data_IF_212077919827
#
_entry.id   IF_212077919827
#
_cell.length_a   1.000
_cell.length_b   1.000
_cell.length_c   1.000
_cell.angle_alpha   90.00
_cell.angle_beta   90.00
_cell.angle_gamma   90.00
#
_symmetry.space_group_name_H-M   'P 1'
#
loop_
_entity.id
_entity.type
_entity.pdbx_description
1 polymer ?
#
# COMPACT_ATOMS: atom_id res chain seq x y z
N UNK A 1 -8.73 0.20 26.52
CA UNK A 1 -9.20 0.09 25.10
C UNK A 1 -8.74 1.28 24.42
N UNK A 2 -7.29 1.31 23.84
CA UNK A 2 -6.71 2.51 22.32
C UNK A 2 -7.50 2.57 21.14
N UNK A 3 -8.31 3.04 20.96
CA UNK A 3 -8.28 3.20 19.66
C UNK A 3 -7.58 3.00 18.65
N UNK A 4 -7.08 2.80 17.66
CA UNK A 4 -5.82 3.10 16.26
C UNK A 4 -4.80 2.42 17.42
N UNK A 5 -4.11 1.62 15.85
CA UNK A 5 -2.66 1.79 16.49
C UNK A 5 -1.48 3.45 16.47
N UNK A 6 -0.43 2.85 16.34
CA UNK A 6 0.62 3.75 16.67
C UNK A 6 0.70 4.72 14.85
N UNK A 7 0.02 4.09 14.04
CA UNK A 7 -0.13 5.05 12.72
C UNK A 7 -1.18 5.94 12.75
N UNK A 8 -2.43 5.30 13.65
CA UNK A 8 -3.29 6.22 13.55
C UNK A 8 -3.71 7.86 14.03
N UNK A 9 -2.73 8.30 14.75
CA UNK A 9 -2.45 9.44 14.96
C UNK A 9 -2.01 10.52 13.34
N UNK A 10 -1.00 9.84 13.06
CA UNK A 10 -0.53 10.26 11.90
C UNK A 10 -1.11 11.08 10.62
N UNK A 11 -2.75 10.40 10.92
CA UNK A 11 -3.54 10.48 9.95
C UNK A 11 -4.02 11.60 9.78
N UNK A 12 -4.31 12.33 11.46
CA UNK A 12 -4.98 13.42 11.63
C UNK A 12 -3.60 14.73 11.85
N UNK A 13 -2.69 14.42 11.31
CA UNK A 13 -1.90 15.11 11.64
C UNK A 13 -1.54 16.01 10.49
N UNK A 14 -1.81 17.31 10.05
CA UNK A 14 -1.00 18.18 8.92
C UNK A 14 0.21 17.85 8.21
N UNK A 15 -0.11 17.37 7.25
CA UNK A 15 1.15 16.33 6.78
C UNK A 15 1.59 18.40 5.95
N UNK A 16 2.91 18.64 6.45
CA UNK A 16 3.71 19.74 5.19
C UNK A 16 4.01 18.90 3.84
N UNK A 17 3.56 19.44 2.63
CA UNK A 17 3.28 18.88 1.67
C UNK A 17 4.93 18.06 1.05
N UNK A 18 5.24 17.23 1.25
CA UNK A 18 6.64 16.65 0.24
C UNK A 18 7.05 17.58 -0.79
N UNK A 19 7.43 17.90 -1.24
CA UNK A 19 8.18 18.37 -2.64
C UNK A 19 8.17 17.04 -3.60
N UNK A 20 7.12 16.55 -4.43
CA UNK A 20 6.55 15.56 -4.97
C UNK A 20 7.34 16.25 -6.09
N UNK A 21 8.92 15.48 -6.69
CA UNK A 21 8.77 15.73 -8.01
C UNK A 21 7.87 16.21 -9.22
N UNK A 22 8.01 17.77 -9.36
CA UNK A 22 7.26 18.70 -10.50
C UNK A 22 7.07 17.55 -11.38
N UNK A 23 6.25 16.54 -11.48
CA UNK A 23 5.76 15.76 -12.91
C UNK A 23 5.17 17.37 -13.91
N UNK A 24 6.09 17.59 -15.16
CA UNK A 24 5.90 19.06 -15.73
C UNK A 24 4.28 18.45 -15.94
N UNK A 25 3.46 19.61 -16.47
CA UNK A 25 1.86 19.02 -16.57
C UNK A 25 1.79 18.41 -18.16
N UNK A 26 1.84 17.06 -17.88
CA UNK A 26 1.64 16.29 -19.10
C UNK A 26 0.35 15.60 -18.84
N UNK A 27 -0.60 16.43 -19.69
CA UNK A 27 -1.90 15.72 -19.69
C UNK A 27 -1.59 14.04 -20.15
N UNK A 28 -2.33 13.32 -19.26
CA UNK A 28 -2.23 11.94 -19.86
C UNK A 28 -2.49 12.22 -21.54
N UNK A 29 -1.60 10.52 -21.88
CA UNK A 29 -2.24 10.62 -23.81
C UNK A 29 -3.37 10.02 -23.79
N UNK A 30 -4.08 10.19 -24.54
CA UNK A 30 -5.27 9.65 -25.08
C UNK A 30 -4.82 7.76 -25.30
N UNK A 31 -4.80 7.34 -23.85
CA UNK A 31 -5.33 5.77 -24.07
C UNK A 31 -6.06 5.03 -24.40
N UNK A 32 -6.27 3.82 -24.18
CA UNK A 32 -7.80 2.76 -24.60
C UNK A 32 -8.35 2.99 -22.81
N UNK A 33 -9.42 3.54 -22.57
CA UNK A 33 -9.74 3.10 -21.49
C UNK A 33 -9.79 1.34 -21.08
N UNK A 34 -9.42 1.16 -20.10
CA UNK A 34 -9.41 -0.52 -19.17
C UNK A 34 -11.09 -0.86 -19.07
N UNK A 35 -11.63 -1.80 -19.61
CA UNK A 35 -12.77 -2.05 -19.18
C UNK A 35 -12.50 -2.70 -17.88
N UNK A 36 -14.41 -2.30 -17.39
CA UNK A 36 -14.01 -2.88 -15.35
C UNK A 36 -14.35 -4.17 -15.41
N UNK A 37 -14.55 -5.19 -15.84
CA UNK A 37 -14.83 -6.51 -16.08
C UNK A 37 -13.01 -7.17 -16.60
N UNK A 38 -12.28 -6.15 -17.14
CA UNK A 38 -10.99 -6.84 -17.16
C UNK A 38 -10.10 -6.27 -15.94
N UNK A 39 -10.24 -4.92 -15.14
CA UNK A 39 -9.96 -4.84 -14.04
C UNK A 39 -10.57 -5.39 -12.96
N UNK A 40 -11.47 -5.69 -12.78
CA UNK A 40 -12.64 -6.65 -11.75
C UNK A 40 -11.78 -8.06 -11.92
N UNK A 41 -11.62 -8.86 -13.06
CA UNK A 41 -11.13 -10.37 -13.00
C UNK A 41 -9.54 -10.27 -12.61
N UNK A 42 -8.72 -9.49 -13.01
CA UNK A 42 -7.34 -8.98 -12.19
C UNK A 42 -7.25 -8.80 -10.63
N UNK A 43 -8.40 -8.24 -10.36
CA UNK A 43 -8.27 -8.11 -8.53
C UNK A 43 -8.78 -9.06 -7.89
N UNK A 44 -9.45 -10.43 -8.94
CA UNK A 44 -10.02 -10.86 -7.76
C UNK A 44 -8.75 -12.06 -8.14
N UNK A 45 -8.26 -12.29 -9.01
CA UNK A 45 -7.56 -13.34 -9.63
C UNK A 45 -6.73 -13.98 -8.63
N UNK A 46 -6.10 -13.33 -7.76
CA UNK A 46 -5.32 -13.73 -6.88
C UNK A 46 -5.87 -13.25 -5.05
N UNK A 47 -5.50 -13.78 -3.91
CA UNK A 47 -6.14 -13.40 -2.92
C UNK A 47 -4.45 -12.56 -2.45
N UNK A 48 -5.30 -11.38 -1.89
CA UNK A 48 -4.06 -10.15 -1.18
C UNK A 48 -3.06 -10.82 -0.59
N UNK A 49 -1.86 -10.52 -0.63
CA UNK A 49 -1.05 -10.37 0.06
C UNK A 49 -1.77 -10.82 1.68
N UNK A 50 -1.24 -11.85 2.61
CA UNK A 50 -1.60 -11.77 3.68
C UNK A 50 -0.67 -11.91 5.25
N UNK A 51 0.57 -12.18 4.52
CA UNK A 51 1.51 -12.08 5.57
C UNK A 51 2.14 -11.15 6.65
N UNK A 52 2.79 -10.81 7.54
CA UNK A 52 3.68 -9.55 8.08
C UNK A 52 4.65 -9.17 7.07
N UNK A 53 4.34 -7.83 6.91
CA UNK A 53 5.69 -7.70 6.98
C UNK A 53 7.20 -7.66 7.13
N UNK A 54 8.09 -8.18 6.09
CA UNK A 54 9.17 -8.64 6.94
C UNK A 54 10.49 -7.84 6.33
N UNK A 55 10.80 -6.91 7.76
CA UNK A 55 11.88 -6.05 7.15
C UNK A 55 13.01 -6.30 5.93
N UNK A 56 13.84 -7.82 6.33
CA UNK A 56 14.68 -8.25 6.07
C UNK A 56 14.51 -8.40 3.86
N UNK A 57 13.21 -8.50 3.90
CA UNK A 57 12.30 -8.69 2.51
C UNK A 57 12.66 -7.32 1.66
N UNK A 58 11.81 -6.63 2.84
CA UNK A 58 11.91 -5.15 2.13
C UNK A 58 13.10 -4.71 1.81
N UNK A 59 14.67 -4.66 2.72
CA UNK A 59 15.75 -3.91 2.23
C UNK A 59 15.99 -4.52 1.40
N UNK A 60 15.86 -5.79 0.73
CA UNK A 60 16.46 -6.71 -0.10
C UNK A 60 15.45 -6.06 -1.24
N UNK A 61 14.42 -5.89 -1.42
CA UNK A 61 13.35 -5.68 -2.45
C UNK A 61 13.94 -3.60 -2.72
N UNK A 62 14.11 -3.25 -1.50
CA UNK A 62 14.89 -1.77 -2.09
C UNK A 62 15.22 -1.59 -2.57
N UNK A 63 16.67 -2.57 -2.20
CA UNK A 63 18.35 -2.59 -2.91
C UNK A 63 17.89 -3.14 -4.72
N UNK A 64 17.24 -3.57 -4.83
CA UNK A 64 16.54 -3.95 -6.61
C UNK A 64 16.23 -2.71 -7.00
N UNK A 65 14.93 -2.00 -6.26
CA UNK A 65 14.14 -0.90 -6.55
C UNK A 65 15.00 0.88 -6.07
N UNK A 66 16.47 0.79 -5.75
CA UNK A 66 17.12 1.69 -5.29
C UNK A 66 17.64 2.68 -6.85
N UNK A 67 17.85 2.44 -7.86
CA UNK A 67 18.03 3.19 -8.98
C UNK A 67 16.94 3.99 -8.82
N UNK A 68 15.23 3.65 -8.75
CA UNK A 68 14.23 3.97 -9.59
C UNK A 68 13.35 4.94 -8.47
N UNK A 69 13.89 4.53 -6.96
CA UNK A 69 13.39 5.46 -5.54
C UNK A 69 14.48 5.97 -5.01
N UNK A 70 13.78 7.45 -5.03
CA UNK A 70 14.76 8.28 -4.01
C UNK A 70 14.84 7.89 -3.05
N UNK A 71 16.05 8.13 -2.15
CA UNK A 71 16.48 8.04 -1.10
C UNK A 71 15.35 8.14 0.05
N UNK A 72 14.89 9.10 0.48
CA UNK A 72 13.91 10.03 0.72
C UNK A 72 12.87 8.97 0.80
N UNK A 73 12.50 8.34 -0.32
CA UNK A 73 10.85 7.36 -0.13
C UNK A 73 11.71 5.85 0.53
N UNK A 74 12.63 5.23 0.13
CA UNK A 74 13.17 4.02 0.35
C UNK A 74 13.53 4.30 2.01
N UNK A 75 14.06 5.48 2.55
CA UNK A 75 13.79 5.44 4.00
C UNK A 75 12.81 5.55 4.41
N UNK A 76 11.77 6.28 4.21
CA UNK A 76 10.42 6.18 4.47
C UNK A 76 9.88 4.64 4.81
N UNK A 77 10.02 3.87 3.95
CA UNK A 77 9.91 2.42 3.79
C UNK A 77 10.12 1.56 4.69
N UNK A 78 11.78 2.29 5.05
CA UNK A 78 12.20 1.01 6.19
C UNK A 78 11.85 1.62 7.21
N UNK A 79 12.14 3.35 7.59
CA UNK A 79 11.22 3.07 8.82
C UNK A 79 10.11 3.01 9.50
N UNK A 80 9.27 3.20 8.60
CA UNK A 80 7.79 2.23 8.50
C UNK A 80 8.17 0.94 9.36
N UNK A 81 8.54 0.13 8.31
CA UNK A 81 8.71 -1.52 8.42
C UNK A 81 9.36 -1.63 9.93
N UNK A 82 10.28 -0.94 10.42
CA UNK A 82 10.97 -0.97 12.18
C UNK A 82 10.04 -0.85 12.89
N UNK A 83 8.90 -0.57 12.73
CA UNK A 83 7.93 -0.25 13.68
C UNK A 83 7.09 -1.21 14.25
N UNK A 84 7.16 -2.82 14.01
CA UNK A 84 6.94 -3.88 14.73
C UNK A 84 7.57 -3.97 16.29
N UNK A 85 6.81 -4.05 16.99
CA UNK A 85 6.83 -3.87 18.22
C UNK A 85 5.94 -4.88 19.22
N UNK A 86 6.78 -5.78 20.08
CA UNK A 86 6.23 -6.43 21.32
C UNK A 86 5.87 -5.02 22.10
N UNK A 87 3.89 -5.14 22.70
CA UNK A 87 3.56 -4.50 22.95
C UNK A 87 3.64 -4.83 24.42
N UNK A 88 3.58 -4.05 25.95
CA UNK A 88 2.87 -3.62 27.22
C UNK A 88 2.02 -4.38 27.52
N UNK A 89 1.79 -5.59 28.03
CA UNK A 89 0.50 -6.46 28.41
C UNK A 89 0.48 -6.77 29.99
N UNK A 90 -0.67 -6.93 30.64
CA UNK A 90 -0.73 -7.64 31.72
C UNK A 90 -0.20 -9.14 32.06
N UNK A 91 0.21 -9.47 33.24
CA UNK A 91 1.17 -10.98 33.32
C UNK A 91 0.15 -11.77 32.63
N UNK A 92 0.16 -12.62 31.65
CA UNK A 92 -0.39 -13.67 31.22
C UNK A 92 -1.00 -13.63 29.64
N UNK A 93 -0.63 -12.04 29.01
CA UNK A 93 -1.12 -11.89 27.38
C UNK A 93 0.41 -11.44 27.36
N UNK A 94 0.71 -11.76 25.71
CA UNK A 94 1.75 -11.73 24.69
C UNK A 94 0.95 -10.60 23.98
N UNK A 95 1.24 -9.55 23.68
CA UNK A 95 1.09 -8.48 22.68
C UNK A 95 1.97 -8.22 21.51
N UNK A 96 1.07 -8.08 20.63
CA UNK A 96 2.42 -8.25 19.36
C UNK A 96 1.52 -7.09 18.13
N UNK A 97 2.29 -6.08 18.08
CA UNK A 97 1.83 -5.24 17.00
C UNK A 97 2.94 -5.27 15.65
N UNK A 98 2.33 -5.42 14.66
CA UNK A 98 2.41 -5.84 13.48
C UNK A 98 2.06 -5.03 12.49
N UNK A 99 2.63 -5.05 11.28
CA UNK A 99 2.33 -4.31 9.72
C UNK A 99 2.00 -5.74 8.89
N UNK A 100 1.25 -5.39 7.96
CA UNK A 100 0.48 -6.52 6.82
C UNK A 100 0.69 -5.57 5.62
N UNK A 101 0.57 -6.45 4.57
CA UNK A 101 0.43 -5.39 3.05
C UNK A 101 -1.16 -4.80 3.53
N UNK A 102 -1.26 -3.82 2.47
CA UNK A 102 -3.25 -3.33 2.56
C UNK A 102 -3.69 -4.68 1.41
N UNK A 103 -3.00 -4.66 0.65
CA UNK A 103 -3.83 -5.53 -0.86
C UNK A 103 -3.09 -5.22 -1.94
N UNK A 104 -4.20 -5.18 -2.73
CA UNK A 104 -4.46 -4.77 -3.85
C UNK A 104 -4.31 -3.27 -4.20
N UNK A 105 -3.40 -2.90 -5.26
CA UNK A 105 -3.08 -1.30 -5.57
C UNK A 105 -2.97 -0.59 -6.46
N UNK A 106 -3.78 0.09 -7.00
CA UNK A 106 -3.92 1.00 -8.28
C UNK A 106 -2.61 1.87 -8.46
N UNK A 107 -1.64 2.07 -9.04
CA UNK A 107 -0.59 3.13 -9.34
C UNK A 107 -0.58 3.58 -10.62
N UNK A 108 -1.25 5.24 -10.35
CA UNK A 108 -2.04 5.76 -11.96
C UNK A 108 -1.60 6.86 -12.21
N UNK A 109 0.06 7.06 -11.61
CA UNK A 109 0.43 8.24 -11.88
C UNK A 109 0.26 9.68 -11.17
N UNK A 110 0.46 10.64 -12.19
CA UNK A 110 0.44 10.44 -13.63
C UNK A 110 1.97 10.53 -13.79
N UNK A 111 2.62 10.32 -15.23
CA UNK A 111 3.74 10.16 -15.59
C UNK A 111 4.30 9.00 -15.17
N UNK A 112 5.62 8.43 -16.00
CA UNK A 112 6.12 7.28 -15.73
C UNK A 112 6.95 7.15 -13.73
N UNK A 113 7.47 8.24 -13.87
CA UNK A 113 8.62 8.42 -12.61
C UNK A 113 7.18 8.22 -11.60
N UNK A 114 6.25 9.51 -11.47
CA UNK A 114 5.69 8.68 -10.55
C UNK A 114 4.96 7.46 -10.45
N UNK A 115 5.05 6.88 -11.09
CA UNK A 115 4.32 5.33 -11.34
C UNK A 115 5.20 4.33 -10.64
N UNK A 116 6.14 4.55 -11.39
CA UNK A 116 7.32 3.99 -10.76
C UNK A 116 7.58 3.89 -9.21
N UNK A 117 7.72 5.14 -8.76
CA UNK A 117 7.63 5.46 -6.65
C UNK A 117 6.50 4.45 -6.29
N UNK A 118 5.19 4.56 -7.16
CA UNK A 118 3.92 4.30 -6.24
C UNK A 118 4.09 2.82 -6.58
N UNK A 119 5.00 2.14 -7.54
CA UNK A 119 4.73 0.65 -7.63
C UNK A 119 6.21 0.60 -6.53
N UNK A 120 6.61 0.91 -7.04
CA UNK A 120 7.80 0.20 -5.54
C UNK A 120 7.55 0.79 -4.13
N UNK A 121 6.80 1.54 -3.80
CA UNK A 121 6.32 1.84 -2.35
C UNK A 121 5.81 0.68 -2.17
N UNK A 122 4.45 0.47 -3.19
CA UNK A 122 3.68 -0.43 -3.01
C UNK A 122 4.12 -2.34 -2.85
N UNK A 123 5.56 -2.58 -3.48
CA UNK A 123 5.79 -3.73 -3.85
C UNK A 123 6.70 -3.91 -2.80
N UNK A 124 7.64 -2.80 -1.81
CA UNK A 124 8.49 -2.67 -1.20
C UNK A 124 7.89 -3.13 0.30
N UNK A 125 6.28 -2.63 0.34
CA UNK A 125 5.34 -2.82 1.80
C UNK A 125 4.75 -4.41 1.38
N UNK A 126 5.30 -5.40 0.41
CA UNK A 126 4.73 -6.40 0.40
C UNK A 126 2.85 -6.47 -0.61
N UNK A 127 2.43 -5.61 -1.01
CA UNK A 127 1.53 -5.30 -1.93
C UNK A 127 1.53 -6.23 -3.46
N UNK A 128 0.48 -6.21 -3.95
CA UNK A 128 0.32 -6.50 -5.43
C UNK A 128 0.14 -5.29 -5.76
N UNK A 129 0.55 -4.97 -6.95
CA UNK A 129 0.50 -3.72 -7.63
C UNK A 129 0.27 -3.83 -9.34
N UNK A 130 -1.20 -2.76 -9.70
CA UNK A 130 -1.00 -2.78 -11.08
C UNK A 130 -0.60 -1.34 -11.25
N UNK A 131 0.26 -1.46 -12.32
CA UNK A 131 0.80 0.00 -12.65
C UNK A 131 -0.85 0.21 -13.84
N UNK A 132 -1.01 1.35 -13.86
CA UNK A 132 -1.95 1.72 -15.15
C UNK A 132 -1.55 3.33 -16.17
N UNK A 133 -0.86 2.95 -17.31
CA UNK A 133 -0.70 4.65 -18.12
C UNK A 133 -0.93 4.14 -18.97
N UNK A 134 -1.20 5.34 -20.11
CA UNK A 134 -1.05 5.49 -21.70
C UNK A 134 0.69 5.17 -21.93
N UNK A 135 1.27 5.69 -21.05
CA UNK A 135 3.19 5.97 -21.35
C UNK A 135 3.70 5.18 -20.76
N UNK A 136 3.58 3.64 -21.40
CA UNK A 136 4.33 2.65 -20.32
C UNK A 136 5.48 1.72 -21.18
N UNK A 137 6.01 2.32 -22.01
CA UNK A 137 7.22 1.30 -22.61
C UNK A 137 8.26 1.46 -21.48
N UNK A 138 8.45 1.85 -20.73
CA UNK A 138 9.93 2.36 -20.28
C UNK A 138 10.09 1.28 -19.00
N UNK A 139 8.95 1.17 -18.11
CA UNK A 139 8.14 0.63 -17.00
C UNK A 139 8.69 -0.80 -16.96
N UNK A 140 8.29 -1.61 -18.09
CA UNK A 140 8.12 -3.06 -18.07
C UNK A 140 10.01 -3.51 -18.40
N UNK A 141 11.27 -2.73 -19.10
CA UNK A 141 11.96 -2.95 -19.10
C UNK A 141 12.67 -3.16 -17.50
N UNK A 142 12.10 -2.29 -16.82
CA UNK A 142 12.96 -1.76 -15.58
C UNK A 142 12.91 -3.13 -14.26
N UNK A 143 11.74 -4.10 -14.68
CA UNK A 143 11.02 -4.82 -13.78
C UNK A 143 10.36 -6.20 -13.96
N UNK A 144 11.75 -6.98 -14.17
CA UNK A 144 11.70 -8.01 -15.14
C UNK A 144 10.58 -9.29 -13.73
N UNK A 145 11.20 -9.04 -12.69
CA UNK A 145 10.96 -10.32 -12.12
C UNK A 145 9.78 -9.67 -10.62
N UNK A 146 9.31 -8.86 -10.36
CA UNK A 146 8.69 -7.94 -9.36
C UNK A 146 7.32 -8.70 -9.91
N UNK A 147 5.93 -8.48 -8.49
CA UNK A 147 5.02 -8.89 -8.93
C UNK A 147 3.76 -7.54 -9.45
N UNK A 148 4.57 -6.73 -10.55
CA UNK A 148 3.59 -6.05 -11.01
C UNK A 148 3.57 -6.17 -12.29
N UNK A 149 1.86 -6.18 -12.08
CA UNK A 149 1.24 -5.90 -13.48
C UNK A 149 1.42 -4.29 -14.40
N UNK A 150 1.92 -4.48 -15.52
CA UNK A 150 1.22 -2.85 -16.20
C UNK A 150 0.69 -3.47 -17.36
N UNK A 151 -0.59 -2.06 -17.11
CA UNK A 151 -1.65 -2.15 -18.42
C UNK A 151 -1.39 -1.16 -19.54
N UNK A 152 -1.18 -1.10 -20.36
CA UNK A 152 -1.22 0.08 -20.84
C UNK A 152 -2.68 0.54 -20.99
N UNK A 153 -3.11 2.01 -21.04
CA UNK A 153 -4.56 2.42 -21.01
C UNK A 153 -4.68 3.76 -19.26
N UNK A 154 -6.19 3.71 -19.54
CA UNK A 154 -6.69 4.52 -18.32
C UNK A 154 -7.86 3.94 -17.76
N UNK A 155 -7.95 4.14 -16.19
CA UNK A 155 -9.16 3.91 -15.42
C UNK A 155 -10.05 4.85 -15.69
N UNK A 156 -11.53 4.87 -15.98
CA UNK A 156 -12.71 5.16 -15.73
C UNK A 156 -12.55 5.51 -13.92
N UNK A 157 -12.07 7.02 -13.71
CA UNK A 157 -12.52 7.17 -12.00
C UNK A 157 -14.16 6.09 -11.55
N UNK A 158 -14.98 6.05 -12.60
CA UNK A 158 -16.36 5.65 -12.48
C UNK A 158 -16.59 4.56 -12.18
N UNK A 159 -15.86 2.95 -12.78
CA UNK A 159 -15.29 1.92 -12.65
C UNK A 159 -14.76 1.45 -11.01
N UNK A 160 -14.50 2.18 -10.60
CA UNK A 160 -13.84 2.41 -9.34
C UNK A 160 -14.90 2.36 -7.99
N UNK A 161 -15.71 2.67 -8.78
CA UNK A 161 -17.21 2.74 -7.47
C UNK A 161 -17.76 1.38 -7.61
N UNK A 162 -17.96 0.38 -8.03
CA UNK A 162 -17.95 -0.89 -8.47
C UNK A 162 -17.41 -1.94 -8.14
N UNK A 163 -15.83 -1.66 -8.93
CA UNK A 163 -14.82 -2.89 -9.08
C UNK A 163 -14.50 -3.47 -6.97
N UNK A 164 -14.42 -5.03 -7.11
CA UNK A 164 -14.48 -5.40 -5.97
C UNK A 164 -13.09 -5.85 -5.45
N UNK A 165 -12.11 -6.23 -4.45
CA UNK A 165 -10.93 -6.33 -4.09
C UNK A 165 -9.63 -5.17 -4.24
N UNK A 166 -10.27 -3.93 -4.64
CA UNK A 166 -9.29 -3.02 -4.75
C UNK A 166 -8.83 -2.59 -3.26
N UNK A 167 -7.63 -2.53 -2.95
CA UNK A 167 -7.43 -2.01 -1.17
C UNK A 167 -6.69 -0.96 -1.38
N UNK A 168 -6.54 -0.08 -2.30
CA UNK A 168 -5.20 1.18 -2.02
C UNK A 168 -5.31 1.44 -3.73
N UNK A 169 -5.50 3.65 -3.84
CA UNK A 169 -5.11 3.52 -5.07
C UNK A 169 -4.18 4.79 -4.53
N UNK A 170 -3.02 4.98 -5.91
CA UNK A 170 -2.28 5.82 -5.81
C UNK A 170 -2.13 6.65 -6.75
N UNK A 171 -2.67 8.21 -6.44
CA UNK A 171 -2.65 9.29 -7.95
C UNK A 171 -2.08 10.36 -7.58
N UNK A 172 -1.02 10.72 -8.05
CA UNK A 172 0.03 12.19 -6.91
C UNK A 172 -0.07 13.28 -8.31
N UNK A 173 0.20 14.21 -7.78
CA UNK A 173 1.13 15.41 -8.26
C UNK A 173 -0.55 16.55 -8.87
N UNK A 174 0.36 17.98 -8.45
CA UNK A 174 -0.34 18.93 -8.64
C UNK A 174 -1.02 19.34 -9.67
N UNK A 175 -2.61 19.63 -9.86
CA UNK A 175 -3.08 20.04 -11.08
C UNK A 175 -4.15 18.48 -11.71
N UNK A 176 -3.88 17.07 -11.02
CA UNK A 176 -5.04 16.10 -11.25
C UNK A 176 -6.32 16.48 -10.26
N UNK A 177 -7.33 16.66 -11.26
CA UNK A 177 -8.61 16.79 -10.55
C UNK A 177 -8.78 15.39 -9.71
N UNK A 178 -9.11 15.56 -8.51
CA UNK A 178 -9.42 14.47 -7.45
C UNK A 178 -10.18 13.83 -7.20
N UNK A 179 -11.24 15.46 -7.65
CA UNK A 179 -13.05 15.07 -7.26
C UNK A 179 -13.33 13.85 -7.67
N UNK A 180 -13.02 13.63 -9.07
CA UNK A 180 -14.25 12.53 -9.74
C UNK A 180 -13.92 10.91 -8.78
N UNK A 181 -11.94 10.52 -8.95
CA UNK A 181 -11.44 9.31 -7.74
C UNK A 181 -12.35 9.54 -6.65
N UNK A 182 -12.39 10.74 -5.95
CA UNK A 182 -12.96 10.64 -4.28
C UNK A 182 -15.02 10.05 -4.28
N UNK A 183 -15.41 10.62 -5.47
CA UNK A 183 -16.41 10.31 -5.48
C UNK A 183 -16.96 9.22 -5.78
N UNK A 184 -15.99 8.14 -6.39
CA UNK A 184 -15.96 6.89 -6.91
C UNK A 184 -15.75 6.39 -5.55
N UNK A 185 -14.82 6.63 -5.31
CA UNK A 185 -14.44 5.83 -3.67
C UNK A 185 -15.44 5.77 -2.56
N UNK A 186 -15.75 7.12 -2.67
CA UNK A 186 -16.92 7.44 -1.57
C UNK A 186 -18.12 6.42 -1.87
N UNK A 187 -18.43 6.14 -3.08
CA UNK A 187 -19.74 5.12 -3.18
C UNK A 187 -20.03 3.92 -3.19
N UNK A 188 -18.44 3.43 -2.80
CA UNK A 188 -17.98 2.10 -2.32
C UNK A 188 -19.04 1.55 -1.02
N UNK A 189 -19.42 0.38 -1.14
CA UNK A 189 -19.76 -0.35 -0.22
C UNK A 189 -18.46 -1.24 0.19
N UNK A 190 -18.59 -1.72 1.52
CA UNK A 190 -17.74 -1.79 2.10
C UNK A 190 -16.15 -1.55 2.97
N UNK A 191 -14.99 -1.92 3.15
CA UNK A 191 -14.18 -0.99 3.41
C UNK A 191 -13.79 -0.37 3.11
N UNK A 192 -13.33 1.17 3.56
CA UNK A 192 -12.59 2.38 3.11
C UNK A 192 -11.59 2.41 2.47
N UNK A 193 -11.88 2.33 0.68
CA UNK A 193 -10.14 2.59 0.17
C UNK A 193 -9.39 3.87 0.32
N UNK A 194 -8.41 4.23 0.57
CA UNK A 194 -7.88 5.12 0.65
C UNK A 194 -7.36 5.71 -1.13
N UNK A 195 -7.20 6.78 -1.30
CA UNK A 195 -6.60 7.73 -2.38
C UNK A 195 -5.35 7.89 -1.82
N UNK A 196 -3.86 8.05 -2.42
CA UNK A 196 -2.89 8.31 -1.80
C UNK A 196 -2.31 9.39 -2.86
N UNK A 197 -2.63 10.67 -2.27
CA UNK A 197 -2.36 11.95 -2.88
C UNK A 197 -0.59 12.48 -3.29
N UNK A 198 0.00 12.00 -2.16
CA UNK A 198 1.33 12.26 -1.73
C UNK A 198 2.46 10.97 -1.39
N UNK A 199 3.38 10.96 -1.94
CA UNK A 199 4.93 10.05 -1.58
C UNK A 199 4.49 9.35 0.02
N UNK A 200 4.44 10.65 0.91
CA UNK A 200 4.51 10.61 2.33
C UNK A 200 2.84 9.98 2.47
N UNK A 201 1.80 9.36 1.95
CA UNK A 201 0.66 8.58 2.25
C UNK A 201 1.27 7.19 2.72
N UNK A 202 2.35 6.59 2.19
CA UNK A 202 2.90 5.57 2.98
C UNK A 202 1.95 4.75 3.21
N UNK A 203 1.67 4.91 5.11
CA UNK A 203 1.16 4.59 6.04
C UNK A 203 -0.34 3.90 5.53
N UNK A 204 -0.38 4.23 4.73
CA UNK A 204 -1.86 4.06 4.04
C UNK A 204 -1.75 2.59 3.34
N UNK A 205 -0.90 2.34 2.60
CA UNK A 205 -0.50 0.72 2.08
C UNK A 205 -0.30 -0.49 3.12
N UNK A 206 -0.14 -0.17 4.25
CA UNK A 206 -0.11 -0.83 5.28
C UNK A 206 -1.34 -1.09 6.17
N UNK A 207 -1.66 -2.01 7.18
CA UNK A 207 -2.58 -2.46 7.70
C UNK A 207 -1.49 -2.91 9.08
N UNK A 208 -2.08 -2.12 9.90
CA UNK A 208 -1.57 -2.08 11.22
C UNK A 208 -2.75 -3.85 11.77
N UNK A 209 -1.92 -5.10 12.56
CA UNK A 209 -2.54 -5.36 13.35
C UNK A 209 -2.06 -5.74 14.41
N UNK A 210 -2.95 -5.45 15.76
CA UNK A 210 -2.69 -5.70 17.36
C UNK A 210 -2.99 -7.37 17.03
N UNK A 211 -2.20 -8.27 17.52
CA UNK A 211 -2.37 -9.36 18.12
C UNK A 211 -1.94 -10.33 19.15
N UNK A 212 -3.77 -10.07 20.41
CA UNK A 212 -3.37 -10.30 21.41
C UNK A 212 -3.41 -11.93 22.06
N UNK A 213 -2.51 -13.11 22.55
CA UNK A 213 -2.15 -13.94 22.90
C UNK A 213 -2.52 -14.05 24.26
N UNK A 214 -3.61 -14.93 24.65
CA UNK A 214 -3.98 -14.82 26.30
C UNK A 214 -3.02 -16.61 26.73
N UNK A 215 -1.68 -16.11 27.22
CA UNK A 215 -1.48 -17.25 27.88
C UNK A 215 -1.44 -17.67 28.62
N UNK A 216 -2.68 -17.41 30.25
CA UNK A 216 -3.41 -17.27 31.00
C UNK A 216 -4.56 -18.83 30.60
N UNK A 217 -3.74 -19.99 30.49
CA UNK A 217 -4.51 -21.27 30.72
C UNK A 217 -5.41 -21.21 32.07
N UNK A 218 -7.14 -20.77 31.46
CA UNK A 218 -7.82 -20.78 32.42
C UNK A 218 -7.93 -23.09 32.74
N UNK A 219 -7.15 -23.41 33.43
CA UNK A 219 -7.43 -24.96 34.54
C UNK A 219 -5.49 -24.97 34.57
N UNK A 220 -4.92 -24.49 34.52
CA UNK A 220 -3.07 -24.70 34.81
C UNK A 220 -2.83 -25.54 33.54
N UNK A 221 -2.67 -25.16 32.52
CA UNK A 221 -1.79 -26.10 31.16
C UNK A 221 -0.26 -25.34 31.65
N UNK A 222 -0.02 -25.99 32.13
CA UNK A 222 1.95 -25.89 32.60
C UNK A 222 2.41 -25.98 31.05
N UNK A 223 1.89 -27.07 30.02
CA UNK A 223 3.05 -26.90 28.83
C UNK A 223 2.86 -25.87 27.95
N UNK A 224 1.96 -24.47 28.53
CA UNK A 224 1.97 -23.57 27.31
C UNK A 224 2.79 -22.42 28.23
N UNK A 225 3.38 -22.47 29.60
CA UNK A 225 4.14 -21.58 30.03
C UNK A 225 5.19 -22.45 29.11
N UNK A 226 6.45 -23.19 29.50
CA UNK A 226 7.61 -23.34 29.07
C UNK A 226 7.68 -23.26 27.48
N UNK A 227 6.63 -22.88 26.65
CA UNK A 227 7.01 -22.48 25.50
C UNK A 227 7.35 -21.36 24.85
N UNK A 228 6.93 -20.37 26.08
CA UNK A 228 7.23 -19.26 25.93
C UNK A 228 8.73 -18.91 26.93
N UNK A 229 9.56 -19.54 27.17
CA UNK A 229 10.87 -19.20 28.02
C UNK A 229 12.05 -19.27 26.90
#
# INVERSE_FOLDING_TARGET
>A
PKAGGPLYLSRFCKKTPSEAPSAGNQHPAPGTEIETEELQAWLLAEEAPSEPIDPEKVDALLEQVSPVLPSVISDGVRNLTQLSAQMPGPTGESNHWKLYPRGNVLCLGPGVENLKMQAGQALALGNRALAVSAEIPELSEMITDWPLEIWPGKIDPVALASVQGVNAVCLWGTGVDLRPWRSALAKRDGVIVPLLTDPADIAQLVLERHVCVDTTASGGNTTLLVQTA
#
